data_IF_639009940880
#
_entry.id   IF_639009940880
#
_cell.length_a   1.000
_cell.length_b   1.000
_cell.length_c   1.000
_cell.angle_alpha   90.00
_cell.angle_beta   90.00
_cell.angle_gamma   90.00
#
_symmetry.space_group_name_H-M   'P 1'
#
loop_
_entity.id
_entity.type
_entity.pdbx_description
1 polymer ?
#
# COMPACT_ATOMS: atom_id res chain seq x y z
N UNK A 1 -4.43 -2.25 15.23
CA UNK A 1 -3.43 -1.80 14.08
C UNK A 1 -4.14 -1.67 12.88
N UNK A 2 -4.83 -2.32 12.37
CA UNK A 2 -5.53 -1.53 10.61
C UNK A 2 -6.15 -0.03 10.47
N UNK A 3 -7.02 -0.21 11.50
CA UNK A 3 -7.56 0.97 11.98
C UNK A 3 -6.83 2.04 12.12
N UNK A 4 -5.58 2.48 12.80
CA UNK A 4 -4.56 3.15 12.89
C UNK A 4 -3.89 3.67 11.73
N UNK A 5 -3.41 2.39 10.62
CA UNK A 5 -2.94 2.45 9.64
C UNK A 5 -4.46 3.62 8.68
N UNK A 6 -5.44 3.23 8.48
CA UNK A 6 -6.68 3.85 7.54
C UNK A 6 -6.53 5.22 8.15
N UNK A 7 -7.30 5.48 8.94
CA UNK A 7 -6.69 6.80 10.03
C UNK A 7 -5.12 7.80 9.56
N UNK A 8 -4.39 6.93 9.41
CA UNK A 8 -3.03 7.73 9.19
C UNK A 8 -3.42 8.29 7.34
N UNK A 9 -3.68 6.50 6.88
CA UNK A 9 -3.87 6.65 5.45
C UNK A 9 -5.06 8.25 5.19
N UNK A 10 -6.07 8.48 5.68
CA UNK A 10 -6.75 9.00 5.53
C UNK A 10 -6.41 10.61 5.79
N UNK A 11 -5.57 11.17 6.77
CA UNK A 11 -5.21 12.42 7.14
C UNK A 11 -4.05 12.78 6.02
N UNK A 12 -3.28 11.74 5.89
CA UNK A 12 -2.11 11.74 4.93
C UNK A 12 -2.89 12.09 3.54
N UNK A 13 -3.51 11.34 3.00
CA UNK A 13 -4.07 11.82 1.48
C UNK A 13 -5.13 12.46 1.87
N UNK A 14 -5.67 13.43 2.88
CA UNK A 14 -6.10 14.72 2.95
C UNK A 14 -4.86 15.79 2.60
N UNK A 15 -4.12 15.60 3.15
CA UNK A 15 -2.97 16.65 3.24
C UNK A 15 -2.37 16.39 1.56
N UNK A 16 -2.08 15.73 1.01
CA UNK A 16 -1.98 15.24 -0.37
C UNK A 16 -3.01 16.02 -1.44
N UNK A 17 -4.47 15.49 -1.11
CA UNK A 17 -5.13 16.58 -2.04
C UNK A 17 -5.16 18.04 -1.99
N UNK A 18 -4.54 18.79 -0.70
CA UNK A 18 -4.33 19.81 -0.29
C UNK A 18 -3.22 20.22 -1.58
N UNK A 19 -2.08 19.75 -1.31
CA UNK A 19 -0.80 19.89 -2.17
C UNK A 19 -1.32 20.17 -3.91
N UNK A 20 -1.48 18.93 -4.12
CA UNK A 20 -2.33 18.66 -5.63
C UNK A 20 -3.34 19.95 -5.99
N UNK A 21 -4.22 20.29 -5.02
CA UNK A 21 -5.30 21.92 -5.22
C UNK A 21 -4.23 22.80 -5.24
N UNK A 22 -3.38 23.07 -4.71
CA UNK A 22 -1.94 24.17 -4.92
C UNK A 22 -1.19 23.90 -6.03
N UNK A 23 -1.96 22.73 -6.75
CA UNK A 23 -0.79 22.70 -8.06
C UNK A 23 0.91 22.24 -7.94
N UNK A 24 1.42 21.90 -6.85
CA UNK A 24 2.92 21.80 -6.28
C UNK A 24 3.18 20.31 -6.17
N UNK A 25 3.50 20.49 -7.71
CA UNK A 25 4.37 19.32 -8.44
C UNK A 25 5.08 18.17 -7.54
N UNK A 26 6.34 19.04 -7.42
CA UNK A 26 7.37 18.44 -7.01
C UNK A 26 7.01 17.65 -5.02
N UNK A 27 5.95 18.24 -4.66
CA UNK A 27 5.58 18.35 -3.44
C UNK A 27 4.47 16.64 -3.54
N UNK A 28 3.61 17.16 -4.35
CA UNK A 28 2.72 15.92 -4.64
C UNK A 28 3.86 14.45 -4.91
N UNK A 29 4.57 14.45 -5.50
CA UNK A 29 5.68 13.64 -6.03
C UNK A 29 6.09 12.62 -5.01
N UNK A 30 6.98 13.66 -3.99
CA UNK A 30 7.71 13.43 -2.70
C UNK A 30 6.35 12.71 -1.95
N UNK A 31 5.01 13.53 -1.57
CA UNK A 31 4.47 12.83 -0.82
C UNK A 31 3.15 11.52 -1.05
N UNK A 32 3.59 11.14 -2.41
CA UNK A 32 2.86 9.88 -2.86
C UNK A 32 3.32 8.65 -2.48
N UNK A 33 4.77 8.17 -2.98
CA UNK A 33 5.24 7.15 -1.68
C UNK A 33 4.92 6.62 -0.64
N UNK A 34 5.24 7.63 -0.15
CA UNK A 34 5.03 7.82 1.54
C UNK A 34 3.61 7.63 1.80
N UNK A 35 2.38 8.12 1.25
CA UNK A 35 1.03 8.28 1.93
C UNK A 35 0.53 7.08 1.61
N UNK A 36 1.13 6.15 0.35
CA UNK A 36 0.65 5.10 0.13
C UNK A 36 1.13 3.70 0.96
N UNK A 37 2.15 4.18 1.44
CA UNK A 37 2.84 2.79 2.79
C UNK A 37 1.48 2.57 3.78
N UNK A 38 0.82 3.55 4.34
CA UNK A 38 -0.01 3.23 4.97
C UNK A 38 -1.08 2.21 4.41
N UNK A 39 -1.28 2.44 3.45
CA UNK A 39 -2.58 1.44 2.54
C UNK A 39 -1.81 0.02 2.52
N UNK A 40 -0.71 0.02 2.18
CA UNK A 40 0.45 -1.21 1.73
C UNK A 40 0.95 -2.26 3.33
N UNK A 41 0.72 -1.55 3.88
CA UNK A 41 0.75 -2.01 5.57
C UNK A 41 -0.41 -2.60 5.86
N UNK A 42 -1.63 -1.90 5.59
CA UNK A 42 -3.25 -2.69 5.58
C UNK A 42 -3.34 -3.32 4.63
N UNK A 43 -3.20 -3.72 3.51
CA UNK A 43 -3.35 -4.40 2.44
C UNK A 43 -3.75 -6.17 2.93
N UNK A 44 -2.48 -6.80 3.53
CA UNK A 44 -3.41 -7.97 4.00
C UNK A 44 -5.04 -7.94 4.72
N UNK A 45 -5.60 -6.62 5.36
CA UNK A 45 -6.64 -6.85 5.63
C UNK A 45 -7.57 -6.31 4.49
N UNK A 46 -6.83 -5.06 3.51
CA UNK A 46 -7.88 -4.30 2.88
C UNK A 46 -7.98 -4.48 1.64
N UNK A 47 -7.47 -5.79 0.68
CA UNK A 47 -7.68 -7.08 -0.28
C UNK A 47 -9.34 -7.97 0.41
N UNK A 48 -9.43 -8.17 1.61
CA UNK A 48 -11.34 -8.59 1.80
C UNK A 48 -11.86 -7.81 1.86
N UNK A 49 -11.64 -6.27 1.11
CA UNK A 49 -12.94 -5.35 0.72
C UNK A 49 -12.30 -5.00 -0.72
N UNK A 50 -12.87 -6.16 -1.44
CA UNK A 50 -12.24 -5.92 -3.10
C UNK A 50 -12.98 -4.81 -3.49
N UNK A 51 -13.93 -4.58 -3.29
CA UNK A 51 -14.55 -3.39 -4.14
C UNK A 51 -14.10 -1.93 -3.68
N UNK A 52 -13.61 -1.87 -2.55
CA UNK A 52 -13.00 -0.42 -1.81
C UNK A 52 -11.34 -0.91 -2.91
N UNK A 53 -10.72 -1.57 -2.78
CA UNK A 53 -9.75 -1.68 -3.22
C UNK A 53 -9.39 -1.96 -4.62
N UNK A 54 -10.59 -1.92 -5.62
CA UNK A 54 -10.47 -1.50 -6.87
C UNK A 54 -10.50 -0.35 -7.14
N UNK A 55 -10.61 0.68 -6.11
CA UNK A 55 -11.45 2.15 -5.82
C UNK A 55 -10.03 2.85 -5.56
N UNK A 56 -9.25 2.17 -4.80
CA UNK A 56 -8.49 2.85 -4.36
C UNK A 56 -7.20 2.70 -4.92
N UNK A 57 -6.74 1.53 -5.28
CA UNK A 57 -5.82 0.99 -5.75
C UNK A 57 -5.21 -0.21 -6.99
N UNK A 58 -6.15 -0.23 -7.75
CA UNK A 58 -6.30 -0.70 -8.97
C UNK A 58 -5.36 -0.40 -9.78
N UNK A 59 -4.32 -1.45 -10.56
CA UNK A 59 -3.20 -1.06 -11.56
C UNK A 59 -4.04 -0.60 -12.44
N UNK A 60 -3.36 0.00 -13.67
CA UNK A 60 -4.34 0.56 -15.24
C UNK A 60 -4.42 -0.95 -16.10
N UNK A 61 -3.08 -1.93 -16.09
CA UNK A 61 -3.24 -3.21 -16.55
C UNK A 61 -4.04 -3.93 -16.34
N UNK A 62 -4.29 -3.63 -15.06
CA UNK A 62 -5.83 -4.71 -14.54
C UNK A 62 -6.96 -4.76 -14.91
N UNK A 63 -7.18 -3.23 -14.84
CA UNK A 63 -8.65 -2.14 -15.14
C UNK A 63 -8.85 -2.63 -16.50
N UNK A 64 -8.01 -2.04 -17.08
CA UNK A 64 -8.28 -2.16 -18.72
C UNK A 64 -8.42 -3.92 -18.84
N UNK A 65 -7.56 -5.02 -18.44
CA UNK A 65 -7.99 -6.24 -18.69
C UNK A 65 -9.42 -6.65 -18.56
N UNK A 66 -10.14 -6.56 -17.40
CA UNK A 66 -11.38 -6.33 -16.67
C UNK A 66 -12.30 -5.70 -17.85
N UNK A 67 -12.30 -4.76 -18.04
CA UNK A 67 -13.29 -3.65 -18.31
C UNK A 67 -13.00 -3.24 -20.19
N UNK A 68 -12.06 -3.99 -20.19
CA UNK A 68 -11.45 -3.24 -22.15
C UNK A 68 -11.15 -2.02 -22.02
N UNK A 69 -11.42 -1.00 -21.37
CA UNK A 69 -11.61 0.28 -21.37
C UNK A 69 -10.32 0.90 -20.05
N UNK A 70 -10.09 1.73 -20.18
CA UNK A 70 -9.53 2.46 -18.85
C UNK A 70 -11.04 4.01 -17.96
N UNK A 71 -11.75 3.30 -19.02
CA UNK A 71 -13.24 4.79 -18.56
C UNK A 71 -13.35 4.02 -17.38
N UNK A 72 -13.88 5.23 -16.01
CA UNK A 72 -13.67 4.93 -14.80
C UNK A 72 -12.41 4.48 -13.74
N UNK A 73 -11.52 4.35 -14.36
CA UNK A 73 -10.15 4.16 -13.93
C UNK A 73 -9.98 5.18 -12.77
N UNK A 74 -9.86 5.14 -11.39
CA UNK A 74 -9.51 5.65 -10.16
C UNK A 74 -7.86 5.52 -9.44
N UNK A 75 -8.46 5.89 -8.42
CA UNK A 75 -7.36 5.90 -7.13
C UNK A 75 -5.85 6.29 -6.88
N UNK A 76 -5.33 5.66 -6.45
CA UNK A 76 -3.54 5.97 -6.50
C UNK A 76 -2.88 6.42 -7.97
N UNK A 77 -3.04 4.94 -8.27
CA UNK A 77 -2.05 4.80 -9.96
C UNK A 77 -2.82 5.87 -10.60
N UNK A 78 -4.40 5.97 -10.48
CA UNK A 78 -4.93 7.24 -11.65
C UNK A 78 -3.69 8.32 -11.35
N UNK A 79 -3.34 8.84 -10.14
CA UNK A 79 -3.20 10.20 -9.98
C UNK A 79 -1.60 10.46 -10.63
N UNK A 80 -1.11 9.03 -9.57
CA UNK A 80 0.27 8.90 -10.24
C UNK A 80 0.61 8.68 -11.98
N UNK A 81 -0.25 8.57 -12.99
CA UNK A 81 -0.05 8.45 -14.10
C UNK A 81 0.54 9.84 -14.18
N UNK A 82 -0.79 10.77 -13.99
CA UNK A 82 -0.54 12.29 -14.16
C UNK A 82 0.21 13.06 -13.55
N UNK A 83 0.59 12.44 -12.46
CA UNK A 83 1.88 13.26 -12.30
C UNK A 83 3.04 12.92 -13.12
N UNK A 84 3.51 11.82 -12.89
CA UNK A 84 4.67 11.14 -13.81
C UNK A 84 4.85 11.59 -15.24
N UNK A 85 3.53 10.76 -15.78
CA UNK A 85 3.30 10.87 -17.09
C UNK A 85 3.61 11.69 -18.03
N UNK A 86 2.18 12.91 -16.87
CA UNK A 86 1.97 14.13 -18.14
C UNK A 86 2.23 14.85 -17.09
N UNK A 87 3.25 14.75 -16.54
CA UNK A 87 4.29 15.94 -15.70
C UNK A 87 3.71 17.27 -14.85
N UNK A 88 2.35 16.85 -14.80
CA UNK A 88 1.05 18.10 -14.36
C UNK A 88 0.68 17.19 -12.71
N UNK A 89 0.14 18.66 -12.09
CA UNK A 89 -1.44 18.36 -11.03
C UNK A 89 -2.32 19.07 -11.86
N UNK A 90 -2.72 19.00 -13.17
CA UNK A 90 -3.98 19.17 -13.56
C UNK A 90 -4.31 18.51 -14.08
N UNK A 91 -5.97 18.47 -13.43
CA UNK A 91 -6.80 17.51 -13.63
C UNK A 91 -6.67 15.95 -12.07
N UNK A 92 -6.13 16.21 -11.41
CA UNK A 92 -6.08 15.54 -10.29
C UNK A 92 -7.07 15.70 -8.94
N UNK A 93 -7.64 17.10 -9.09
CA UNK A 93 -8.96 17.13 -8.31
C UNK A 93 -10.15 16.31 -7.84
N UNK A 94 -10.23 15.46 -9.21
CA UNK A 94 -11.55 14.64 -9.21
C UNK A 94 -10.95 13.46 -8.60
N UNK A 95 -10.09 13.04 -8.46
CA UNK A 95 -9.56 11.50 -8.44
C UNK A 95 -8.97 12.04 -6.92
N UNK A 96 -8.76 12.85 -6.39
CA UNK A 96 -7.86 13.45 -5.24
C UNK A 96 -9.60 13.48 -4.39
N UNK A 97 -10.61 13.93 -4.18
CA UNK A 97 -11.75 13.97 -3.98
C UNK A 97 -12.25 12.75 -4.39
N UNK A 98 -12.16 11.82 -5.40
CA UNK A 98 -12.85 10.49 -4.87
C UNK A 98 -11.64 9.30 -4.09
N UNK A 99 -10.65 9.50 -4.24
CA UNK A 99 -9.52 8.63 -3.11
C UNK A 99 -9.75 9.00 -1.81
N UNK A 100 -10.00 10.35 -1.37
CA UNK A 100 -10.81 10.43 0.05
C UNK A 100 -11.69 9.50 0.56
N UNK A 101 -12.57 9.78 -0.59
CA UNK A 101 -14.21 9.13 0.20
C UNK A 101 -14.02 7.77 -0.07
N UNK A 102 -13.79 7.23 -0.53
CA UNK A 102 -12.84 5.82 -1.15
C UNK A 102 -12.41 5.36 0.49
N UNK A 103 -11.60 6.07 0.55
CA UNK A 103 -11.22 5.61 1.97
C UNK A 103 -11.48 5.77 2.73
N UNK A 104 -12.50 7.10 3.35
CA UNK A 104 -13.60 7.11 4.04
C UNK A 104 -14.50 5.85 3.83
N UNK A 105 -14.85 5.18 3.15
CA UNK A 105 -15.83 3.95 3.13
C UNK A 105 -14.95 3.11 3.41
N UNK A 106 -13.60 2.91 2.93
CA UNK A 106 -12.84 1.48 3.12
C UNK A 106 -12.75 1.33 4.99
N UNK A 107 -12.64 2.82 5.68
CA UNK A 107 -12.64 3.06 6.97
C UNK A 107 -13.63 2.68 7.73
N UNK A 108 -15.23 2.61 7.34
CA UNK A 108 -16.13 2.46 7.31
C UNK A 108 -16.54 0.94 7.31
N UNK A 109 -16.21 0.50 6.69
CA UNK A 109 -16.64 -1.11 6.44
C UNK A 109 -15.39 -2.20 7.40
N UNK A 110 -14.00 -1.07 7.75
CA UNK A 110 -13.04 -1.66 8.18
C UNK A 110 -13.57 -2.18 9.55
N UNK A 111 -14.55 -0.85 10.49
CA UNK A 111 -15.04 -0.93 11.87
C UNK A 111 -16.37 -1.88 11.69
N UNK A 112 -17.22 -2.17 10.85
CA UNK A 112 -18.00 -3.04 10.84
C UNK A 112 -17.69 -4.71 10.63
N UNK A 113 -16.42 -5.13 10.51
CA UNK A 113 -16.26 -6.06 10.52
C UNK A 113 -15.07 -6.84 11.36
N UNK A 114 -15.60 -7.92 11.91
CA UNK A 114 -14.70 -8.79 12.99
C UNK A 114 -13.07 -9.47 11.81
N UNK A 115 -12.45 -8.26 12.32
CA UNK A 115 -11.06 -9.04 11.99
C UNK A 115 -10.73 -10.21 12.92
N UNK A 116 -10.54 -11.64 12.04
CA UNK A 116 -10.14 -12.56 12.74
C UNK A 116 -8.85 -13.25 12.87
N UNK A 117 -8.02 -13.70 13.53
CA UNK A 117 -6.90 -14.36 13.10
C UNK A 117 -6.64 -15.32 11.88
N UNK A 118 -7.30 -15.63 11.40
CA UNK A 118 -7.28 -16.42 10.09
C UNK A 118 -7.33 -15.46 9.04
N UNK A 119 -8.37 -14.29 9.09
CA UNK A 119 -8.34 -13.48 7.83
C UNK A 119 -6.88 -12.13 7.98
N UNK A 120 -6.51 -12.59 8.75
CA UNK A 120 -4.74 -11.58 9.02
C UNK A 120 -3.89 -12.34 8.67
N UNK A 121 -3.60 -13.83 9.20
CA UNK A 121 -2.67 -14.55 8.79
C UNK A 121 -2.55 -14.92 7.35
N UNK A 122 -3.76 -15.62 6.99
CA UNK A 122 -3.98 -15.46 5.32
C UNK A 122 -3.95 -14.85 4.30
N UNK A 123 -4.16 -13.41 4.88
CA UNK A 123 -3.97 -11.97 4.24
C UNK A 123 -2.15 -11.75 4.06
N UNK A 124 -1.71 -11.89 5.28
CA UNK A 124 -0.06 -11.29 5.30
C UNK A 124 0.52 -12.95 4.61
N UNK A 125 0.34 -14.18 4.36
CA UNK A 125 1.12 -14.72 3.89
C UNK A 125 0.80 -14.65 2.21
N UNK A 126 -0.59 -14.20 1.71
CA UNK A 126 -0.72 -14.25 0.31
C UNK A 126 -0.51 -12.31 -0.26
N UNK A 127 -0.05 -11.93 1.02
CA UNK A 127 0.82 -10.89 0.37
C UNK A 127 1.70 -11.32 0.50
N UNK A 128 2.97 -11.77 1.29
CA UNK A 128 4.41 -12.18 0.80
C UNK A 128 4.41 -12.94 -0.50
N UNK A 129 3.43 -14.08 -0.57
CA UNK A 129 3.71 -14.30 -1.70
C UNK A 129 3.33 -13.55 -3.27
N UNK A 130 2.96 -12.86 -3.04
CA UNK A 130 2.67 -11.70 -4.16
C UNK A 130 3.63 -10.73 -4.61
N UNK A 131 4.49 -10.37 -2.91
CA UNK A 131 5.39 -9.37 -3.61
C UNK A 131 6.31 -10.40 -4.41
N UNK A 132 6.66 -11.38 -3.72
CA UNK A 132 7.71 -12.18 -4.25
C UNK A 132 7.54 -12.60 -5.20
N UNK A 133 6.61 -13.01 -5.91
CA UNK A 133 6.27 -13.71 -7.36
C UNK A 133 5.69 -12.73 -8.61
N UNK A 134 5.05 -11.67 -7.78
CA UNK A 134 4.48 -10.31 -8.90
C UNK A 134 5.51 -9.44 -8.97
N UNK A 135 4.83 -8.35 -7.77
CA UNK A 135 5.30 -7.22 -7.08
C UNK A 135 6.78 -6.32 -7.36
N UNK A 136 7.82 -7.79 -7.00
CA UNK A 136 9.05 -7.86 -7.24
C UNK A 136 9.34 -7.27 -8.72
N UNK A 137 8.64 -7.81 -9.84
CA UNK A 137 9.16 -7.00 -10.86
C UNK A 137 8.83 -5.63 -11.39
N UNK A 138 8.66 -4.66 -10.46
CA UNK A 138 8.50 -3.57 -10.64
C UNK A 138 7.05 -3.00 -11.34
N UNK A 139 6.13 -3.84 -11.20
CA UNK A 139 4.25 -3.22 -11.46
C UNK A 139 3.74 -2.91 -11.07
N UNK A 140 4.09 -2.49 -9.61
CA UNK A 140 2.72 -1.54 -8.97
C UNK A 140 3.32 -0.53 -9.36
N UNK A 141 4.24 0.11 -9.41
CA UNK A 141 4.30 1.56 -9.67
C UNK A 141 5.11 1.97 -10.84
N UNK A 142 3.90 1.39 -11.69
CA UNK A 142 5.14 1.74 -13.32
C UNK A 142 5.15 3.11 -13.94
N UNK A 143 4.69 4.28 -13.24
CA UNK A 143 5.04 5.57 -13.64
C UNK A 143 5.66 6.27 -12.86
N UNK A 144 5.78 5.91 -11.43
CA UNK A 144 6.46 6.86 -10.40
C UNK A 144 8.32 5.70 -10.60
N UNK A 145 7.93 4.06 -10.43
CA UNK A 145 9.18 3.41 -9.89
C UNK A 145 9.43 3.20 -8.52
N UNK A 146 8.15 4.41 -7.84
CA UNK A 146 8.45 3.63 -6.23
C UNK A 146 8.19 2.86 -5.43
N UNK A 147 7.88 1.41 -6.21
CA UNK A 147 7.98 -0.17 -5.32
C UNK A 147 8.42 -0.29 -4.58
N UNK A 148 10.20 0.38 -3.91
CA UNK A 148 10.57 -0.07 -3.22
C UNK A 148 9.89 0.24 -1.65
N UNK A 149 8.90 1.48 -1.51
CA UNK A 149 8.12 2.18 -0.63
C UNK A 149 6.91 1.14 -0.48
N UNK A 150 6.65 0.49 -1.52
CA UNK A 150 5.13 -0.42 -1.19
C UNK A 150 5.81 -1.76 -0.99
N UNK A 151 7.23 -2.43 -1.11
CA UNK A 151 7.48 -3.49 -0.25
C UNK A 151 7.95 -3.30 1.19
N UNK A 152 8.50 -2.41 1.57
CA UNK A 152 8.75 -1.98 2.59
C UNK A 152 7.29 -2.27 3.32
N UNK A 153 6.45 -1.12 3.17
CA UNK A 153 5.16 -1.38 3.77
C UNK A 153 5.02 -2.81 3.89
N UNK A 154 4.62 -3.32 2.79
CA UNK A 154 4.20 -5.14 2.74
C UNK A 154 4.29 -5.57 4.05
N UNK A 155 6.20 -5.47 3.64
CA UNK A 155 6.63 -6.51 4.94
C UNK A 155 6.63 -5.89 6.10
N UNK A 156 6.51 -4.67 6.62
CA UNK A 156 6.26 -4.14 7.67
C UNK A 156 4.70 -4.40 8.51
N UNK A 157 3.94 -4.49 7.31
CA UNK A 157 2.18 -4.81 7.90
C UNK A 157 2.28 -6.59 8.30
N UNK A 158 3.02 -7.42 7.43
CA UNK A 158 3.00 -9.45 7.62
C UNK A 158 3.67 -9.19 8.85
N UNK A 159 5.12 -8.64 8.98
CA UNK A 159 5.81 -8.43 10.36
C UNK A 159 5.17 -7.92 11.52
N UNK A 160 3.97 -6.98 11.39
CA UNK A 160 2.96 -6.48 12.40
C UNK A 160 2.58 -7.40 12.74
N UNK A 161 1.70 -8.13 11.95
CA UNK A 161 0.87 -9.56 12.09
C UNK A 161 1.55 -10.72 12.48
N UNK A 162 2.40 -11.33 12.11
CA UNK A 162 3.96 -11.66 12.85
C UNK A 162 3.82 -11.52 14.15
N UNK A 163 4.22 -10.30 14.62
CA UNK A 163 4.46 -9.99 15.97
C UNK A 163 3.07 -10.28 16.85
N UNK A 164 2.49 -9.60 16.35
CA UNK A 164 1.14 -9.95 17.46
C UNK A 164 0.66 -11.65 17.53
N UNK A 165 0.95 -12.35 16.63
CA UNK A 165 0.38 -14.05 16.60
C UNK A 165 2.10 -14.60 17.19
N UNK A 166 2.72 -13.74 17.60
CA UNK A 166 4.24 -14.42 17.74
C UNK A 166 4.18 -15.22 19.27
N UNK A 167 4.24 -14.92 20.49
CA UNK A 167 3.69 -15.34 21.62
C UNK A 167 2.38 -16.98 21.50
N UNK A 168 1.69 -17.00 20.46
CA UNK A 168 0.97 -18.09 20.07
C UNK A 168 1.56 -19.02 19.60
N UNK A 169 2.47 -18.53 18.75
CA UNK A 169 3.61 -19.62 17.67
C UNK A 169 4.24 -20.07 18.60
N UNK A 170 4.77 -19.40 19.23
CA UNK A 170 5.83 -19.94 20.06
C UNK A 170 5.88 -20.48 21.24
N UNK A 171 4.26 -21.02 21.15
CA UNK A 171 3.85 -21.62 22.34
C UNK A 171 3.63 -23.60 21.80
N UNK A 172 3.53 -23.49 20.33
CA UNK A 172 3.28 -24.30 19.49
C UNK A 172 5.04 -24.66 18.90
N UNK A 173 5.25 -23.85 18.01
CA UNK A 173 6.53 -24.24 17.47
C UNK A 173 7.65 -23.41 17.46
N UNK A 174 8.40 -23.09 18.68
CA UNK A 174 9.40 -22.25 18.93
C UNK A 174 10.61 -21.96 17.49
N UNK A 175 11.16 -23.10 16.88
CA UNK A 175 11.63 -23.01 16.14
C UNK A 175 11.35 -21.83 14.69
N UNK A 176 10.26 -22.14 13.98
CA UNK A 176 9.22 -21.42 13.43
C UNK A 176 9.70 -19.66 13.75
N UNK A 177 9.50 -19.63 15.10
CA UNK A 177 9.80 -18.02 15.00
C UNK A 177 10.80 -17.80 14.75
N UNK A 178 11.85 -18.67 15.42
CA UNK A 178 13.18 -17.73 15.23
C UNK A 178 13.71 -18.10 13.60
N UNK A 179 13.14 -18.99 13.29
CA UNK A 179 12.86 -18.93 11.23
C UNK A 179 12.72 -17.57 10.93
N UNK A 180 10.99 -16.86 11.18
CA UNK A 180 10.76 -16.46 10.68
C UNK A 180 11.32 -14.91 11.33
N UNK A 181 11.49 -14.79 12.76
CA UNK A 181 12.32 -13.37 13.01
C UNK A 181 13.62 -13.03 11.80
N UNK A 182 14.90 -14.12 11.89
CA UNK A 182 15.97 -14.35 10.62
C UNK A 182 15.13 -13.71 9.61
N UNK A 183 14.18 -14.03 8.73
CA UNK A 183 13.92 -14.04 7.51
C UNK A 183 13.25 -12.41 7.16
N UNK A 184 12.86 -12.13 8.69
CA UNK A 184 12.27 -10.41 8.90
C UNK A 184 13.01 -9.71 8.69
N UNK A 185 14.64 -9.80 9.90
CA UNK A 185 15.44 -9.09 9.71
C UNK A 185 16.33 -9.24 8.11
N UNK A 186 16.55 -10.06 7.48
CA UNK A 186 17.48 -10.20 6.26
C UNK A 186 16.46 -9.61 5.61
N UNK A 187 15.51 -9.58 5.06
CA UNK A 187 14.54 -8.86 4.19
C UNK A 187 14.69 -7.54 4.20
N UNK A 188 14.74 -6.98 5.76
CA UNK A 188 14.90 -5.67 5.92
C UNK A 188 16.02 -5.23 5.51
N UNK A 189 17.06 -5.89 5.92
CA UNK A 189 18.35 -5.73 5.74
C UNK A 189 18.98 -5.29 4.53
N UNK A 190 17.85 -6.19 3.82
CA UNK A 190 18.18 -6.48 1.66
C UNK A 190 16.99 -4.51 1.55
N UNK A 191 15.78 -3.94 2.08
CA UNK A 191 15.50 -2.83 1.68
C UNK A 191 16.48 -1.76 1.97
N UNK A 192 17.12 -2.09 3.31
CA UNK A 192 17.41 -0.97 3.78
C UNK A 192 19.21 -0.61 3.10
N UNK A 193 19.42 -1.76 2.27
CA UNK A 193 20.53 -0.94 1.07
C UNK A 193 20.29 -0.22 -0.28
N UNK A 194 18.84 -0.27 0.06
CA UNK A 194 18.29 0.77 -0.85
C UNK A 194 17.46 2.10 -0.84
N UNK A 195 17.86 2.21 0.54
CA UNK A 195 17.64 3.75 1.06
C UNK A 195 18.56 4.93 0.61
N UNK A 196 17.86 5.76 0.09
CA UNK A 196 18.59 7.18 0.11
C UNK A 196 18.93 8.17 1.22
N UNK A 197 18.07 7.51 2.33
CA UNK A 197 17.92 8.54 3.70
C UNK A 197 16.86 7.79 4.54
N UNK A 198 16.61 8.52 5.41
CA UNK A 198 16.16 7.68 6.57
C UNK A 198 14.66 7.15 6.27
N UNK A 199 14.11 7.67 5.37
CA UNK A 199 12.46 7.91 4.96
C UNK A 199 12.60 7.84 3.30
N UNK A 200 13.13 7.44 2.67
CA UNK A 200 13.49 7.57 1.19
C UNK A 200 14.14 6.21 0.58
N UNK A 201 13.58 5.68 -0.63
CA UNK A 201 14.40 4.67 -1.51
C UNK A 201 14.99 4.81 -2.60
N UNK A 202 15.72 4.02 -3.05
CA UNK A 202 15.88 4.22 -4.40
C UNK A 202 14.95 4.15 -5.85
N UNK A 203 15.09 4.69 -6.61
CA UNK A 203 13.89 4.08 -7.72
C UNK A 203 14.18 3.20 -8.46
N UNK A 204 12.95 2.23 -8.52
CA UNK A 204 13.29 1.05 -8.99
C UNK A 204 13.29 0.60 -10.95
#
# INVERSE_FOLDING_TARGET
FVEMQIDQLLKDTEGFRATLKDGNLEEAKKQYPLIRMAYERSEPIAETFGESDVKIDYRLVDYVDENKSEDGWSGFHRIERILWENNTTDGTDKYADQLVNDIKELKAKIATVEVTPDIMLTGAVDLLNEVATQKITGEEEVFSHTDLYDFRANIEGAEKIFSLFKPLIEKKDAKLVKTLEAEFKNVNALLDKHMTDESNYKSY
#
